data_IF_931198296111
#
_entry.id   IF_931198296111
#
_cell.length_a   1.000
_cell.length_b   1.000
_cell.length_c   1.000
_cell.angle_alpha   90.00
_cell.angle_beta   90.00
_cell.angle_gamma   90.00
#
_symmetry.space_group_name_H-M   'P 1'
#
loop_
_entity.id
_entity.type
_entity.pdbx_description
1 polymer ?
#
# COMPACT_ATOMS: atom_id res chain seq x y z
N UNK A 1 9.63 -9.17 -12.91
CA UNK A 1 8.95 -10.16 -12.15
C UNK A 1 8.30 -10.73 -12.62
N UNK A 2 7.79 -12.37 -13.09
CA UNK A 2 7.15 -13.45 -13.43
C UNK A 2 5.59 -12.34 -13.26
N UNK A 3 4.70 -12.76 -14.70
CA UNK A 3 3.08 -12.14 -14.46
C UNK A 3 2.43 -12.79 -13.21
N UNK A 4 2.63 -13.83 -12.94
CA UNK A 4 2.38 -14.70 -12.16
C UNK A 4 2.44 -14.16 -10.07
N UNK A 5 3.88 -13.69 -9.93
CA UNK A 5 4.07 -13.01 -9.06
C UNK A 5 3.63 -11.85 -8.57
N UNK A 6 3.53 -11.29 -9.61
CA UNK A 6 2.80 -10.09 -9.68
C UNK A 6 1.38 -9.67 -9.02
N UNK A 7 1.25 -10.62 -9.43
CA UNK A 7 -0.39 -11.05 -8.81
C UNK A 7 -0.52 -10.82 -7.24
N UNK A 8 0.43 -11.44 -6.50
CA UNK A 8 1.13 -12.24 -5.13
C UNK A 8 1.34 -10.98 -4.35
N UNK A 9 1.94 -10.08 -5.10
CA UNK A 9 2.96 -8.76 -4.91
C UNK A 9 1.54 -7.58 -4.91
N UNK A 10 0.70 -7.47 -5.85
CA UNK A 10 0.00 -6.93 -5.34
C UNK A 10 -1.91 -7.14 -4.51
N UNK A 11 -1.48 -8.14 -4.25
CA UNK A 11 -2.64 -8.86 -2.68
C UNK A 11 -1.61 -8.67 -1.63
N UNK A 12 -0.52 -8.47 -1.71
CA UNK A 12 0.08 -8.41 -0.34
C UNK A 12 0.96 -7.19 0.32
N UNK A 13 1.40 -6.19 -1.20
CA UNK A 13 2.10 -5.16 -0.64
C UNK A 13 1.66 -4.11 -1.67
N UNK A 14 1.19 -2.51 -1.21
CA UNK A 14 1.39 -1.82 -1.68
C UNK A 14 2.53 -0.74 -1.89
N UNK A 15 2.62 -0.37 -3.07
CA UNK A 15 3.95 0.58 -3.51
C UNK A 15 3.61 1.17 -4.64
N UNK A 16 4.67 2.10 -4.97
CA UNK A 16 4.53 3.37 -5.48
C UNK A 16 4.68 4.54 -5.40
N UNK A 17 3.73 5.57 -5.86
CA UNK A 17 3.71 6.79 -5.61
C UNK A 17 2.20 6.94 -4.39
N UNK A 18 1.58 8.57 -4.10
CA UNK A 18 0.67 8.45 -3.23
C UNK A 18 -0.85 7.77 -4.11
N UNK A 19 -0.97 8.25 -5.15
CA UNK A 19 -2.26 7.84 -5.43
C UNK A 19 -2.03 6.17 -6.46
N UNK A 20 -0.53 5.61 -6.58
CA UNK A 20 -0.97 3.96 -6.71
C UNK A 20 -1.22 3.64 -5.45
N UNK A 21 -0.66 4.04 -4.15
CA UNK A 21 -0.90 3.64 -3.09
C UNK A 21 -2.22 3.45 -2.83
N UNK A 22 -2.73 4.97 -3.03
CA UNK A 22 -3.96 4.75 -3.04
C UNK A 22 -5.25 3.81 -3.30
N UNK A 23 -4.81 3.57 -4.64
CA UNK A 23 -5.61 3.21 -5.44
C UNK A 23 -5.44 1.08 -5.16
N UNK A 24 -4.39 1.11 -4.29
CA UNK A 24 -4.15 -0.29 -4.18
C UNK A 24 -4.50 -0.22 -3.05
N UNK A 25 -5.02 0.16 -1.79
CA UNK A 25 -5.86 -0.05 -0.57
C UNK A 25 -6.78 -0.43 -0.74
N UNK A 26 -7.84 0.91 -2.28
CA UNK A 26 -8.81 0.92 -2.32
C UNK A 26 -9.74 -0.35 -3.04
N UNK A 27 -8.63 -0.88 -3.48
CA UNK A 27 -8.83 -2.65 -4.24
C UNK A 27 -9.10 -3.09 -3.31
N UNK A 28 -8.44 -3.65 -2.11
CA UNK A 28 -8.34 -4.23 -1.10
C UNK A 28 -9.62 -3.70 -0.59
N UNK A 29 -10.07 -2.74 0.05
CA UNK A 29 -11.65 -2.61 0.16
C UNK A 29 -12.39 -3.27 -0.35
N UNK A 30 -12.59 -2.80 -1.84
CA UNK A 30 -13.37 -3.68 -2.76
C UNK A 30 -13.46 -4.83 -2.59
N UNK A 31 -12.38 -5.63 -2.13
CA UNK A 31 -12.11 -6.91 -2.09
C UNK A 31 -12.98 -7.73 -0.91
N UNK A 32 -13.45 -6.89 0.29
CA UNK A 32 -13.63 -7.09 1.56
C UNK A 32 -12.78 -6.89 2.31
N UNK A 33 -11.57 -6.73 2.40
CA UNK A 33 -10.68 -5.90 3.65
C UNK A 33 -11.46 -4.85 4.57
N UNK A 34 -11.91 -5.00 5.55
CA UNK A 34 -12.53 -4.28 6.55
C UNK A 34 -10.87 -3.41 7.35
N UNK A 35 -10.44 -3.98 7.59
CA UNK A 35 -9.06 -3.49 8.36
C UNK A 35 -7.79 -4.35 7.23
N UNK A 36 -7.38 -3.35 6.67
CA UNK A 36 -6.29 -3.37 6.01
C UNK A 36 -4.79 -3.49 7.31
N UNK A 37 -4.38 -4.08 7.23
CA UNK A 37 -3.00 -3.94 8.21
C UNK A 37 -1.51 -3.31 7.39
N UNK A 38 -1.23 -1.70 7.22
CA UNK A 38 -0.13 -1.45 6.35
C UNK A 38 0.98 -1.62 7.39
N UNK A 39 2.38 -2.17 7.08
CA UNK A 39 3.55 -1.97 7.80
C UNK A 39 4.46 -1.06 6.58
N UNK A 40 5.02 -0.22 7.30
CA UNK A 40 5.90 0.88 6.83
C UNK A 40 6.97 0.61 6.98
N UNK A 41 8.15 0.84 5.85
CA UNK A 41 9.22 0.09 6.23
C UNK A 41 9.81 0.93 6.81
N UNK A 42 10.84 0.08 7.34
CA UNK A 42 12.10 0.52 8.81
C UNK A 42 13.28 1.43 7.75
N UNK A 43 14.09 2.56 8.34
CA UNK A 43 14.82 2.93 8.22
C UNK A 43 14.42 4.09 7.53
N UNK A 44 13.21 5.04 7.29
CA UNK A 44 13.01 5.94 6.71
C UNK A 44 12.78 7.30 7.20
N UNK A 45 12.72 8.56 7.03
CA UNK A 45 12.64 9.53 7.61
C UNK A 45 11.47 9.69 8.26
N UNK A 46 10.83 10.29 9.25
CA UNK A 46 9.96 10.82 9.80
C UNK A 46 8.99 11.39 8.85
N UNK A 47 9.47 12.55 7.72
CA UNK A 47 8.28 13.31 6.95
C UNK A 47 8.39 12.10 5.65
N UNK A 48 9.13 11.41 5.30
CA UNK A 48 8.48 9.96 4.43
C UNK A 48 7.73 9.51 4.73
N UNK A 49 7.20 9.14 5.92
CA UNK A 49 6.59 8.08 6.94
C UNK A 49 5.25 8.92 7.15
N UNK A 50 5.54 10.12 7.34
CA UNK A 50 4.10 11.19 7.33
C UNK A 50 3.65 11.08 6.22
N UNK A 51 4.51 11.46 4.98
CA UNK A 51 3.97 11.59 3.82
C UNK A 51 3.00 10.31 3.57
N UNK A 52 3.76 9.01 3.75
CA UNK A 52 3.41 7.70 3.22
C UNK A 52 1.93 7.39 3.92
N UNK A 53 1.81 8.23 5.33
CA UNK A 53 0.14 7.86 6.45
C UNK A 53 -0.48 8.76 5.14
N UNK A 54 -0.24 10.05 5.20
CA UNK A 54 -1.23 11.15 4.75
C UNK A 54 -1.91 10.46 3.24
N UNK A 55 -1.02 9.89 2.90
CA UNK A 55 -1.12 9.25 1.40
C UNK A 55 -2.28 7.79 1.61
N UNK A 56 -2.05 7.29 3.26
CA UNK A 56 -3.25 6.23 3.01
C UNK A 56 -4.03 7.01 3.76
N UNK A 57 -4.36 7.73 4.37
CA UNK A 57 -5.34 8.26 5.45
C UNK A 57 -6.88 8.44 4.90
N UNK A 58 -8.33 7.73 5.01
CA UNK A 58 -8.91 7.36 4.68
C UNK A 58 -9.60 8.50 4.05
#
# INVERSE_FOLDING_TARGET
>A
MPAAAQVLVDELTISGDADAARAGLDRWYAAGAEMPFVVLPPGRSIEELEHTLRALAP
#
